data_IF_308509812641
#
_entry.id   IF_308509812641
#
_cell.length_a   1.000
_cell.length_b   1.000
_cell.length_c   1.000
_cell.angle_alpha   90.00
_cell.angle_beta   90.00
_cell.angle_gamma   90.00
#
_symmetry.space_group_name_H-M   'P 1'
#
loop_
_entity.id
_entity.type
_entity.pdbx_description
1 polymer ?
#
# COMPACT_ATOMS: atom_id res chain seq x y z
N UNK A 1 30.82 -2.96 12.57
CA UNK A 1 29.96 -1.94 12.93
C UNK A 1 28.56 -2.66 12.78
N UNK A 2 27.57 -3.06 14.27
CA UNK A 2 26.98 -3.48 14.44
C UNK A 2 25.45 -2.37 13.93
N UNK A 3 24.35 -2.94 12.81
CA UNK A 3 23.12 -2.57 12.79
C UNK A 3 22.72 -2.37 14.14
N UNK A 4 21.71 -1.38 14.40
CA UNK A 4 20.83 -1.85 15.37
C UNK A 4 19.34 -1.99 14.41
N UNK A 5 18.93 -3.22 15.04
CA UNK A 5 17.97 -4.32 14.41
C UNK A 5 16.60 -3.12 13.80
N UNK A 6 16.60 -2.17 14.55
CA UNK A 6 15.21 -1.29 14.17
C UNK A 6 16.43 0.14 13.62
N UNK A 7 15.55 0.92 12.72
CA UNK A 7 15.78 2.29 12.21
C UNK A 7 14.08 3.26 12.84
N UNK A 8 14.40 3.80 13.53
CA UNK A 8 13.11 4.78 14.28
C UNK A 8 13.68 6.07 13.68
N UNK A 9 12.64 6.62 12.65
CA UNK A 9 12.37 8.03 12.04
C UNK A 9 11.50 8.57 12.94
N UNK A 10 11.94 10.00 13.37
CA UNK A 10 10.40 11.02 13.91
C UNK A 10 10.55 12.02 12.90
N UNK A 11 8.91 12.12 13.21
CA UNK A 11 8.56 13.52 12.63
C UNK A 11 8.01 14.37 13.23
N UNK A 12 7.65 15.93 12.62
CA UNK A 12 7.21 17.03 13.37
C UNK A 12 5.67 16.93 13.36
N UNK A 13 5.18 15.64 12.58
CA UNK A 13 3.58 16.22 12.02
C UNK A 13 3.61 14.39 11.37
N UNK A 14 2.37 13.97 11.36
CA UNK A 14 2.13 12.62 11.40
C UNK A 14 2.42 12.30 9.54
N UNK A 15 2.53 11.16 9.53
CA UNK A 15 3.18 10.28 8.09
C UNK A 15 2.03 9.30 7.80
N UNK A 16 1.79 10.22 6.55
CA UNK A 16 -0.05 9.98 5.83
C UNK A 16 0.84 8.37 5.43
N UNK A 17 2.08 8.25 4.23
CA UNK A 17 2.31 7.21 4.17
C UNK A 17 3.42 7.16 3.12
N UNK A 18 3.99 5.74 2.88
CA UNK A 18 5.64 5.83 2.85
C UNK A 18 5.32 4.51 1.61
N UNK A 19 6.65 4.87 1.39
CA UNK A 19 6.80 4.24 -0.24
C UNK A 19 8.44 4.01 -1.00
N UNK A 20 8.48 2.41 -0.80
CA UNK A 20 9.79 2.18 -0.93
C UNK A 20 10.07 2.50 -2.69
N UNK A 21 11.49 3.51 -3.19
CA UNK A 21 12.04 3.54 -4.68
C UNK A 21 12.11 2.06 -4.77
N UNK A 22 11.58 1.26 -6.15
CA UNK A 22 11.12 -0.45 -6.69
C UNK A 22 12.65 -0.41 -6.80
N UNK A 23 13.78 0.06 -6.66
CA UNK A 23 15.24 -0.07 -6.75
C UNK A 23 15.89 -0.62 -5.55
N UNK A 24 15.49 -0.55 -4.38
CA UNK A 24 15.69 -0.35 -2.84
C UNK A 24 16.38 0.36 -2.34
N UNK A 25 16.86 2.10 -3.25
CA UNK A 25 17.85 2.94 -3.14
C UNK A 25 17.34 3.78 -1.85
N UNK A 26 15.57 4.33 -1.81
CA UNK A 26 15.21 4.86 -1.20
C UNK A 26 13.87 4.84 -0.52
N UNK A 27 13.73 5.22 0.44
CA UNK A 27 12.08 5.45 1.09
C UNK A 27 11.89 6.66 1.18
N UNK A 28 10.31 6.67 0.52
CA UNK A 28 9.81 8.04 0.65
C UNK A 28 8.86 7.84 1.96
N UNK A 29 8.87 8.97 2.72
CA UNK A 29 7.74 9.48 4.06
C UNK A 29 7.24 10.21 3.77
N UNK A 30 6.23 10.34 3.91
CA UNK A 30 5.05 12.08 3.50
C UNK A 30 4.37 12.57 4.78
N UNK A 31 5.32 13.67 5.41
CA UNK A 31 4.48 13.71 6.71
C UNK A 31 4.35 15.46 5.79
N UNK A 32 4.56 16.66 6.65
CA UNK A 32 4.22 18.13 5.98
C UNK A 32 5.39 18.12 4.48
N UNK A 33 6.03 17.27 4.62
CA UNK A 33 6.88 17.00 3.31
C UNK A 33 7.13 15.79 3.29
N UNK A 34 7.45 15.50 1.67
CA UNK A 34 7.99 14.24 1.33
C UNK A 34 9.79 14.31 1.82
N UNK A 35 9.91 13.35 2.84
CA UNK A 35 11.18 13.18 3.28
C UNK A 35 11.80 12.17 2.31
N UNK A 36 12.97 12.32 1.79
CA UNK A 36 13.92 10.76 1.08
C UNK A 36 14.90 10.21 2.18
N UNK A 37 14.83 8.95 2.26
CA UNK A 37 15.57 8.47 3.31
C UNK A 37 16.24 7.17 2.43
N UNK A 38 17.92 7.12 3.07
CA UNK A 38 18.69 5.49 2.53
C UNK A 38 17.69 4.94 3.73
N UNK A 39 17.22 3.62 3.03
CA UNK A 39 16.73 2.65 4.23
C UNK A 39 17.88 1.51 5.09
N UNK A 40 19.21 1.77 4.00
CA UNK A 40 20.38 1.02 4.98
C UNK A 40 20.98 1.92 5.59
N UNK A 41 20.88 3.40 6.19
CA UNK A 41 21.57 3.51 6.99
C UNK A 41 20.47 4.36 7.69
N UNK A 42 19.18 4.67 7.42
CA UNK A 42 18.61 5.47 8.31
C UNK A 42 18.99 6.64 7.65
N UNK A 43 19.53 7.14 6.85
CA UNK A 43 19.67 9.04 6.73
C UNK A 43 18.93 9.33 5.90
N UNK A 44 19.04 10.72 5.92
CA UNK A 44 17.86 11.50 5.08
C UNK A 44 19.01 12.02 3.81
N UNK A 45 18.34 11.51 2.45
CA UNK A 45 19.20 11.68 1.23
C UNK A 45 18.40 13.53 0.54
N UNK A 46 17.39 13.42 1.03
CA UNK A 46 16.74 14.94 0.39
C UNK A 46 15.34 14.65 1.23
N UNK A 47 14.47 15.69 0.03
CA UNK A 47 13.14 16.10 0.73
C UNK A 47 12.24 16.78 -0.50
N UNK A 48 11.53 16.27 -1.41
CA UNK A 48 10.23 16.94 -2.23
C UNK A 48 9.50 18.06 -1.36
N UNK A 49 9.43 18.78 -1.82
CA UNK A 49 8.25 20.49 -1.31
C UNK A 49 6.68 19.96 -1.72
N UNK A 50 6.44 18.78 -1.16
CA UNK A 50 5.09 18.50 -1.60
C UNK A 50 4.43 17.92 -0.40
N UNK A 51 3.05 18.16 0.01
CA UNK A 51 2.87 17.61 1.10
C UNK A 51 1.94 16.31 0.00
N UNK A 52 1.64 14.82 0.44
CA UNK A 52 0.95 13.63 0.28
C UNK A 52 0.31 13.18 0.80
N UNK A 53 -1.17 12.59 0.64
CA UNK A 53 -1.92 11.90 1.38
C UNK A 53 -1.42 9.89 0.85
N UNK A 54 -1.07 10.13 -0.34
CA UNK A 54 -0.70 8.81 -1.27
C UNK A 54 0.64 8.77 -2.17
N UNK A 55 1.46 8.26 -2.15
CA UNK A 55 2.70 8.02 -3.24
C UNK A 55 2.83 6.50 -3.97
N UNK A 56 2.79 6.66 -5.33
CA UNK A 56 3.16 5.56 -5.90
C UNK A 56 4.11 6.08 -7.10
N UNK A 57 5.50 4.76 -6.63
CA UNK A 57 6.14 4.63 -7.54
C UNK A 57 6.28 3.94 -8.97
N UNK A 58 6.69 4.88 -10.59
CA UNK A 58 6.63 3.74 -11.34
C UNK A 58 7.43 2.70 -11.22
N UNK A 59 7.39 1.68 -11.54
CA UNK A 59 7.73 0.52 -11.71
C UNK A 59 9.67 0.55 -12.34
N UNK A 60 9.88 1.18 -12.84
CA UNK A 60 11.33 1.81 -13.25
C UNK A 60 12.08 2.60 -12.37
N UNK A 61 11.62 3.27 -11.34
CA UNK A 61 12.05 4.29 -10.50
C UNK A 61 12.13 5.22 -10.79
N UNK A 62 11.66 5.29 -12.03
CA UNK A 62 12.07 7.18 -12.71
C UNK A 62 11.10 8.29 -12.34
N UNK A 63 9.94 7.73 -11.98
CA UNK A 63 8.60 8.88 -11.96
C UNK A 63 7.78 8.00 -10.18
N UNK A 64 7.27 9.49 -10.29
CA UNK A 64 6.58 9.12 -8.69
C UNK A 64 5.20 10.12 -9.01
N UNK A 65 3.72 9.36 -8.78
CA UNK A 65 2.72 9.73 -8.57
C UNK A 65 2.86 10.27 -6.95
N UNK A 66 2.52 11.63 -6.90
CA UNK A 66 1.96 12.15 -5.41
C UNK A 66 0.62 12.72 -5.69
N UNK A 67 -0.44 12.37 -4.73
CA UNK A 67 -1.53 12.47 -4.44
C UNK A 67 -1.98 13.59 -3.54
N UNK A 68 -2.37 14.62 -4.03
CA UNK A 68 -2.62 15.81 -3.27
C UNK A 68 -4.06 15.99 -3.20
N UNK A 69 -4.57 16.96 -2.30
CA UNK A 69 -5.81 16.94 -2.42
C UNK A 69 -7.08 18.05 -3.27
N UNK A 70 -6.90 17.12 -4.82
CA UNK A 70 -7.88 17.43 -5.87
C UNK A 70 -6.70 17.20 -7.15
N UNK A 71 -5.63 17.24 -6.49
CA UNK A 71 -4.43 17.07 -7.77
C UNK A 71 -4.11 15.63 -7.53
N UNK A 72 -3.32 15.08 -8.40
CA UNK A 72 -2.06 14.06 -8.63
C UNK A 72 -1.01 14.33 -9.85
N UNK A 73 0.19 14.78 -8.70
CA UNK A 73 1.63 15.64 -9.26
C UNK A 73 2.41 14.22 -9.71
N UNK A 74 2.47 14.31 -10.83
CA UNK A 74 3.65 13.26 -11.60
C UNK A 74 5.04 13.97 -12.04
N UNK A 75 5.95 13.32 -11.39
CA UNK A 75 7.45 13.81 -11.06
C UNK A 75 8.24 12.85 -11.22
N UNK A 76 9.49 13.43 -11.66
CA UNK A 76 10.39 12.84 -11.97
C UNK A 76 11.95 12.77 -11.09
N UNK A 77 12.09 11.36 -10.49
CA UNK A 77 12.58 11.36 -8.90
C UNK A 77 14.01 11.90 -9.16
N UNK A 78 14.97 11.72 -10.25
CA UNK A 78 16.30 12.03 -10.00
C UNK A 78 16.32 13.52 -9.98
N UNK A 79 15.87 14.67 -10.72
CA UNK A 79 15.60 16.05 -10.62
C UNK A 79 14.68 16.70 -9.84
N UNK A 80 13.31 15.57 -9.66
CA UNK A 80 12.34 16.13 -9.05
C UNK A 80 11.40 17.18 -9.72
N UNK A 81 12.14 17.09 -11.13
CA UNK A 81 11.23 18.06 -12.17
C UNK A 81 9.59 17.37 -12.13
N UNK A 82 8.64 18.37 -11.99
CA UNK A 82 7.00 18.10 -12.24
C UNK A 82 7.13 17.69 -13.32
N UNK A 83 6.78 16.82 -14.31
CA UNK A 83 6.22 16.47 -15.44
C UNK A 83 4.71 16.87 -15.23
N UNK A 84 3.97 16.58 -15.00
CA UNK A 84 2.37 16.94 -15.02
C UNK A 84 1.48 17.07 -13.56
N UNK A 85 0.39 17.62 -13.83
CA UNK A 85 -0.29 17.64 -12.59
C UNK A 85 -2.02 17.01 -13.74
N UNK A 86 -2.18 15.97 -12.89
CA UNK A 86 -3.61 15.26 -12.93
C UNK A 86 -4.68 16.07 -11.87
N UNK A 87 -5.83 16.11 -12.77
CA UNK A 87 -6.96 16.75 -11.57
C UNK A 87 -7.43 15.05 -11.47
N UNK A 88 -7.53 15.01 -9.96
CA UNK A 88 -7.87 13.73 -9.52
C UNK A 88 -7.71 13.80 -8.02
N UNK A 89 -8.20 13.07 -7.22
CA UNK A 89 -8.18 13.23 -5.40
C UNK A 89 -7.83 12.09 -4.76
N UNK A 90 -7.02 11.91 -3.71
CA UNK A 90 -7.07 10.35 -3.31
C UNK A 90 -5.80 9.48 -3.94
N UNK A 91 -5.70 8.10 -3.18
CA UNK A 91 -4.48 7.57 -3.41
C UNK A 91 -4.60 6.62 -4.90
N UNK A 92 -3.35 7.14 -6.01
CA UNK A 92 -3.19 7.12 -7.35
C UNK A 92 -2.58 5.27 -7.21
N UNK A 93 -1.85 5.01 -8.43
CA UNK A 93 -1.05 3.27 -8.36
C UNK A 93 -0.73 3.64 -9.76
N UNK A 94 0.53 3.45 -10.35
CA UNK A 94 0.96 2.59 -11.36
C UNK A 94 0.55 1.23 -11.40
N UNK A 95 0.51 0.67 -12.75
CA UNK A 95 0.32 -0.69 -12.83
C UNK A 95 2.10 -1.50 -13.25
N UNK A 96 2.30 -3.04 -12.59
CA UNK A 96 3.60 -3.21 -13.00
C UNK A 96 4.07 -2.86 -14.17
N UNK A 97 3.74 -2.98 -14.95
CA UNK A 97 4.08 -2.84 -16.33
C UNK A 97 4.98 -1.39 -16.35
N UNK A 98 3.98 -0.49 -15.34
CA UNK A 98 4.67 1.45 -15.75
C UNK A 98 3.39 1.85 -17.18
N UNK A 99 2.79 1.33 -17.92
CA UNK A 99 2.14 1.79 -18.70
C UNK A 99 0.60 2.34 -18.95
N UNK A 100 0.36 1.95 -16.82
CA UNK A 100 -1.31 2.56 -16.55
C UNK A 100 -0.83 3.46 -15.36
N UNK A 101 -1.46 4.45 -15.12
CA UNK A 101 -1.89 5.03 -14.26
C UNK A 101 -3.35 5.28 -13.47
N UNK A 102 -3.31 4.32 -12.60
CA UNK A 102 -5.03 4.64 -11.84
C UNK A 102 -5.03 5.50 -11.19
N UNK A 103 -5.94 6.80 -11.24
CA UNK A 103 -6.33 7.83 -10.22
C UNK A 103 -7.38 7.59 -9.87
N UNK A 104 -8.28 8.46 -8.98
CA UNK A 104 -9.59 8.37 -8.57
C UNK A 104 -10.01 9.94 -9.29
N UNK A 105 -10.81 10.17 -9.92
CA UNK A 105 -11.62 10.97 -10.84
C UNK A 105 -13.21 11.04 -10.40
N UNK A 106 -13.77 12.20 -9.98
CA UNK A 106 -15.39 12.50 -10.23
C UNK A 106 -16.15 11.41 -10.20
N UNK A 107 -16.20 10.57 -11.66
CA UNK A 107 -17.20 9.74 -11.80
C UNK A 107 -16.47 8.18 -12.10
N UNK A 108 -15.55 7.75 -10.87
CA UNK A 108 -14.64 6.54 -10.83
C UNK A 108 -13.24 6.85 -10.69
N UNK A 109 -12.63 5.72 -11.46
CA UNK A 109 -11.28 5.74 -11.47
C UNK A 109 -10.47 5.90 -12.50
N UNK A 110 -10.23 7.09 -13.16
CA UNK A 110 -9.39 6.71 -14.29
C UNK A 110 -8.41 6.21 -14.69
N UNK A 111 -8.06 4.98 -15.67
CA UNK A 111 -6.89 4.98 -15.83
C UNK A 111 -6.26 5.94 -17.39
N UNK A 112 -5.07 5.74 -16.89
CA UNK A 112 -3.91 6.72 -18.48
C UNK A 112 -3.13 5.97 -18.32
N UNK A 113 -3.30 6.00 -19.89
CA UNK A 113 -1.75 5.57 -20.58
C UNK A 113 -0.57 6.99 -19.95
N UNK A 114 0.48 6.02 -19.22
CA UNK A 114 1.32 6.51 -19.15
C UNK A 114 2.55 7.32 -20.41
N UNK A 115 2.54 6.51 -21.60
CA UNK A 115 3.09 7.11 -22.69
C UNK A 115 2.51 8.33 -22.89
N UNK A 116 1.14 8.46 -23.62
CA UNK A 116 0.33 9.61 -24.17
C UNK A 116 -0.25 10.44 -23.09
N UNK A 117 -0.17 10.19 -21.83
CA UNK A 117 -0.86 10.61 -20.82
C UNK A 117 -2.33 11.18 -20.82
N UNK A 118 -3.34 9.83 -21.38
CA UNK A 118 -4.81 9.97 -21.94
C UNK A 118 -5.22 9.16 -21.45
N UNK A 119 -6.60 9.61 -20.96
CA UNK A 119 -7.54 8.79 -20.16
C UNK A 119 -7.72 6.92 -21.00
N UNK A 120 -7.35 6.12 -21.10
CA UNK A 120 -7.81 5.01 -21.37
C UNK A 120 -9.50 4.42 -20.99
N UNK A 121 -9.59 4.34 -20.28
CA UNK A 121 -10.87 4.08 -19.43
C UNK A 121 -11.42 4.52 -18.07
N UNK A 122 -12.89 4.85 -17.98
CA UNK A 122 -13.11 4.57 -16.04
C UNK A 122 -13.39 3.72 -16.29
N UNK A 123 -13.65 2.56 -14.76
CA UNK A 123 -13.92 2.30 -13.72
C UNK A 123 -14.67 2.79 -12.89
N UNK A 124 -15.90 3.17 -13.23
CA UNK A 124 -17.35 4.00 -12.37
C UNK A 124 -17.37 2.86 -10.95
N UNK A 125 -17.14 3.96 -9.82
CA UNK A 125 -16.97 3.47 -8.55
C UNK A 125 -18.57 3.14 -8.14
N UNK A 126 -19.03 2.66 -6.97
CA UNK A 126 -20.19 2.20 -6.31
C UNK A 126 -19.98 3.35 -4.84
N UNK A 127 -18.84 3.27 -4.62
CA UNK A 127 -18.24 4.18 -3.44
C UNK A 127 -18.27 5.48 -3.63
N UNK A 128 -18.20 6.59 -2.51
CA UNK A 128 -18.11 7.86 -2.18
C UNK A 128 -16.66 8.32 -2.60
N UNK A 129 -15.66 7.82 -1.71
CA UNK A 129 -14.61 7.82 -1.25
C UNK A 129 -13.45 6.81 -1.94
N UNK A 130 -12.71 6.98 -2.47
CA UNK A 130 -11.74 5.73 -2.97
C UNK A 130 -10.91 5.55 -2.05
N UNK A 131 -10.71 5.06 -1.57
CA UNK A 131 -9.36 4.22 -0.61
C UNK A 131 -8.15 3.64 -0.54
N UNK A 132 -8.77 2.61 -1.52
CA UNK A 132 -8.17 1.43 -1.74
C UNK A 132 -7.76 1.32 -3.47
N UNK A 133 -6.37 1.52 -4.00
CA UNK A 133 -6.22 0.67 -5.33
C UNK A 133 -4.71 0.48 -5.71
N UNK A 134 -5.10 -1.03 -5.96
CA UNK A 134 -3.83 -2.03 -6.17
C UNK A 134 -3.81 -2.36 -7.81
N UNK A 135 -3.05 -2.70 -8.49
CA UNK A 135 -3.12 -3.92 -9.18
C UNK A 135 -2.31 -5.13 -9.06
N UNK A 136 -2.69 -6.38 -9.82
CA UNK A 136 -1.58 -7.53 -9.59
C UNK A 136 -0.41 -7.44 -10.11
N UNK A 137 0.36 -8.10 -9.33
CA UNK A 137 2.01 -8.55 -10.34
C UNK A 137 1.97 -8.66 -11.71
N UNK A 138 1.05 -9.37 -12.36
CA UNK A 138 0.86 -9.50 -13.36
C UNK A 138 0.05 -8.76 -14.25
N UNK A 139 -0.10 -7.51 -13.95
CA UNK A 139 -1.18 -6.60 -14.84
C UNK A 139 -2.04 -7.19 -14.96
N UNK A 140 -2.66 -8.49 -15.06
CA UNK A 140 -4.10 -8.57 -15.03
C UNK A 140 -5.46 -7.54 -14.39
N UNK A 141 -5.44 -8.14 -13.35
CA UNK A 141 -6.12 -7.60 -12.11
C UNK A 141 -5.99 -5.82 -12.07
N UNK A 142 -6.95 -5.25 -11.45
CA UNK A 142 -7.28 -3.54 -10.38
C UNK A 142 -8.33 -4.47 -9.62
N UNK A 143 -7.94 -4.11 -8.80
CA UNK A 143 -8.76 -3.94 -7.28
C UNK A 143 -8.90 -2.54 -6.83
N UNK A 144 -10.38 -1.88 -6.36
CA UNK A 144 -10.73 -1.20 -6.18
C UNK A 144 -11.94 -0.51 -4.97
N UNK A 145 -11.58 -0.04 -4.05
CA UNK A 145 -12.37 0.16 -2.98
C UNK A 145 -12.57 1.24 -2.16
N UNK A 146 -13.86 1.81 -1.45
CA UNK A 146 -13.29 2.82 -1.08
C UNK A 146 -14.62 2.83 0.57
N UNK A 147 -15.16 4.12 0.47
CA UNK A 147 -16.14 4.48 1.79
C UNK A 147 -17.66 4.48 1.08
N UNK A 148 -18.76 4.01 1.94
CA UNK A 148 -20.15 4.01 1.46
C UNK A 148 -20.56 2.99 0.56
N UNK A 149 -19.54 1.79 0.77
CA UNK A 149 -19.68 0.97 -0.01
C UNK A 149 -19.45 -0.05 0.94
N UNK A 150 -19.80 -1.51 0.65
CA UNK A 150 -19.24 -2.82 1.61
C UNK A 150 -19.17 -3.55 0.65
N UNK A 151 -18.48 -3.03 -0.46
CA UNK A 151 -17.71 -3.98 -1.75
C UNK A 151 -16.34 -3.27 -2.26
N UNK A 152 -15.37 -4.70 -2.40
CA UNK A 152 -14.31 -3.78 -3.52
C UNK A 152 -14.64 -4.40 -4.81
N UNK A 153 -14.16 -3.77 -6.03
CA UNK A 153 -14.51 -4.11 -7.68
C UNK A 153 -12.92 -4.59 -8.11
N UNK A 154 -13.15 -5.67 -8.63
CA UNK A 154 -12.08 -6.02 -9.49
C UNK A 154 -12.07 -5.63 -10.85
N UNK A 155 -11.39 -5.53 -11.57
CA UNK A 155 -11.45 -5.43 -13.20
C UNK A 155 -10.27 -6.04 -13.67
N UNK A 156 -10.96 -6.97 -14.30
CA UNK A 156 -10.23 -7.77 -15.36
C UNK A 156 -9.53 -7.10 -16.79
N UNK A 157 -7.93 -6.12 -16.78
CA UNK A 157 -8.10 -5.29 -17.72
C UNK A 157 -7.76 -6.06 -19.13
N UNK A 158 -7.56 -6.95 -19.25
CA UNK A 158 -7.35 -7.83 -20.26
C UNK A 158 -8.92 -8.27 -20.98
N UNK A 159 -10.44 -8.50 -20.11
CA UNK A 159 -11.42 -8.93 -20.59
C UNK A 159 -12.63 -7.15 -20.68
N UNK A 160 -11.90 -6.33 -19.92
CA UNK A 160 -12.49 -5.59 -19.08
C UNK A 160 -13.73 -5.76 -18.36
N UNK A 161 -14.19 -7.11 -17.94
CA UNK A 161 -15.10 -7.26 -17.11
C UNK A 161 -14.60 -6.85 -15.44
N UNK A 162 -15.84 -6.68 -14.22
CA UNK A 162 -15.35 -5.95 -13.61
C UNK A 162 -16.59 -6.93 -12.68
N UNK A 163 -15.98 -7.44 -11.33
CA UNK A 163 -16.64 -8.24 -10.40
C UNK A 163 -16.71 -7.64 -9.13
N UNK A 164 -17.75 -7.45 -8.39
CA UNK A 164 -17.68 -6.57 -6.88
C UNK A 164 -17.53 -8.02 -5.62
N UNK A 165 -16.74 -7.79 -5.32
CA UNK A 165 -16.69 -8.65 -3.58
C UNK A 165 -16.81 -8.10 -2.70
N UNK A 166 -18.16 -8.93 -1.80
CA UNK A 166 -18.36 -8.15 -0.95
C UNK A 166 -17.49 -8.46 0.32
N UNK A 167 -17.21 -7.23 0.76
CA UNK A 167 -15.96 -7.08 2.06
C UNK A 167 -16.96 -6.82 3.11
N UNK A 168 -17.62 -6.48 3.84
CA UNK A 168 -19.10 -6.90 4.91
C UNK A 168 -18.77 -5.42 5.56
N UNK A 169 -17.80 -4.47 5.18
CA UNK A 169 -17.75 -3.20 5.64
C UNK A 169 -17.01 -2.37 4.43
N UNK A 170 -16.70 -1.08 4.71
CA UNK A 170 -15.85 0.04 4.40
C UNK A 170 -14.23 -0.40 3.82
N UNK A 171 -13.88 -0.14 2.40
CA UNK A 171 -12.53 -0.76 2.06
C UNK A 171 -11.63 0.26 2.14
N UNK A 172 -10.58 0.12 3.64
CA UNK A 172 -9.68 0.95 3.64
C UNK A 172 -7.90 0.42 3.36
N UNK A 173 -8.06 -0.56 3.02
CA UNK A 173 -6.72 -1.22 1.65
C UNK A 173 -6.88 -2.32 0.99
N UNK A 174 -6.56 -2.57 0.35
CA UNK A 174 -6.08 -3.66 -0.26
C UNK A 174 -4.65 -3.87 -1.36
N UNK A 175 -4.39 -4.93 -1.20
CA UNK A 175 -2.84 -5.35 -1.87
C UNK A 175 -3.03 -6.68 -2.31
N UNK A 176 -2.21 -7.05 -3.71
CA UNK A 176 -2.50 -8.31 -4.46
C UNK A 176 -1.05 -8.89 -3.76
N UNK A 177 -1.33 -10.43 -3.72
CA UNK A 177 -0.01 -11.41 -3.69
C UNK A 177 1.06 -10.88 -4.87
N UNK A 178 2.41 -11.48 -4.64
CA UNK A 178 3.23 -11.12 -5.54
C UNK A 178 2.94 -12.03 -6.88
N UNK A 179 2.28 -13.37 -7.11
CA UNK A 179 1.61 -13.80 -7.82
C UNK A 179 0.82 -13.63 -8.79
N UNK A 180 0.29 -12.24 -8.30
CA UNK A 180 -1.28 -11.93 -8.29
C UNK A 180 -2.43 -12.78 -7.94
N UNK A 181 -2.30 -14.17 -7.58
CA UNK A 181 -3.36 -14.88 -7.34
C UNK A 181 -4.48 -14.72 -6.02
N UNK A 182 -3.91 -14.25 -5.02
CA UNK A 182 -4.39 -13.29 -4.05
C UNK A 182 -4.67 -12.12 -3.82
N UNK A 183 -6.09 -11.55 -3.86
CA UNK A 183 -6.20 -9.87 -3.23
C UNK A 183 -6.67 -9.96 -1.67
N UNK A 184 -5.75 -9.33 -1.09
CA UNK A 184 -6.24 -8.86 0.51
C UNK A 184 -6.95 -7.73 0.50
N UNK A 185 -7.66 -7.19 1.26
CA UNK A 185 -8.97 -6.19 1.49
C UNK A 185 -9.09 -5.97 3.15
N UNK A 186 -8.68 -4.93 3.46
CA UNK A 186 -8.75 -4.70 4.86
C UNK A 186 -9.82 -3.47 5.53
N UNK A 187 -10.61 -3.88 6.17
CA UNK A 187 -12.15 -2.93 6.18
C UNK A 187 -12.22 -2.27 7.57
N UNK A 188 -13.39 -1.30 7.55
CA UNK A 188 -13.17 -0.42 9.02
C UNK A 188 -13.64 -1.69 9.98
N UNK A 189 -14.43 -2.63 9.98
CA UNK A 189 -14.55 -3.71 10.94
C UNK A 189 -13.64 -4.70 11.55
N UNK A 190 -12.68 -4.24 11.70
CA UNK A 190 -11.48 -5.07 11.77
C UNK A 190 -11.47 -6.46 11.12
N UNK A 191 -11.40 -6.57 10.38
CA UNK A 191 -10.96 -7.89 9.72
C UNK A 191 -10.04 -7.40 8.23
N UNK A 192 -10.13 -8.54 8.07
CA UNK A 192 -9.02 -8.73 6.82
C UNK A 192 -9.55 -9.69 5.72
N UNK A 193 -9.93 -9.49 4.50
CA UNK A 193 -10.69 -10.68 3.74
C UNK A 193 -9.65 -10.94 2.66
N UNK A 194 -9.46 -12.56 2.07
CA UNK A 194 -9.03 -12.82 0.95
C UNK A 194 -9.38 -13.57 -0.19
N UNK A 195 -9.31 -13.04 -1.16
CA UNK A 195 -9.94 -14.05 -2.13
C UNK A 195 -8.90 -14.80 -3.17
N UNK A 196 -9.02 -15.59 -3.78
CA UNK A 196 -8.26 -16.43 -4.75
C UNK A 196 -8.72 -15.80 -6.27
N UNK A 197 -7.92 -15.55 -7.08
CA UNK A 197 -8.60 -15.09 -8.47
C UNK A 197 -8.30 -15.99 -9.37
N UNK A 198 -8.92 -16.61 -10.27
CA UNK A 198 -9.97 -15.84 -10.82
C UNK A 198 -11.42 -16.59 -10.43
N UNK A 199 -11.63 -17.18 -9.62
CA UNK A 199 -12.73 -17.90 -9.02
C UNK A 199 -13.42 -16.82 -8.00
N UNK A 200 -12.90 -15.88 -7.36
CA UNK A 200 -13.27 -15.32 -6.14
C UNK A 200 -13.89 -15.80 -5.19
N UNK A 201 -12.86 -17.03 -4.95
CA UNK A 201 -13.04 -17.81 -3.72
C UNK A 201 -12.40 -17.20 -2.37
N UNK A 202 -13.55 -17.54 -1.56
CA UNK A 202 -12.59 -16.77 -0.12
C UNK A 202 -11.87 -17.76 0.59
N UNK A 203 -10.57 -17.34 0.51
CA UNK A 203 -9.68 -17.94 1.48
C UNK A 203 -9.34 -17.91 3.17
N UNK A 204 -9.63 -16.53 3.18
CA UNK A 204 -9.63 -16.25 4.48
C UNK A 204 -10.67 -15.21 4.65
N UNK A 205 -11.54 -15.10 5.99
CA UNK A 205 -12.27 -13.87 6.38
C UNK A 205 -12.17 -13.79 8.17
N UNK A 206 -11.28 -13.22 8.36
CA UNK A 206 -10.57 -13.12 9.62
C UNK A 206 -10.72 -11.83 10.31
N UNK A 207 -11.26 -11.88 11.36
CA UNK A 207 -10.77 -10.47 12.65
C UNK A 207 -9.68 -10.58 13.14
N UNK A 208 -9.07 -9.65 12.93
CA UNK A 208 -7.10 -10.19 12.72
C UNK A 208 -7.27 -8.91 14.12
N UNK A 209 -7.79 -7.33 14.90
CA UNK A 209 -8.09 -6.90 16.09
C UNK A 209 -8.96 -6.38 16.37
N UNK A 210 -8.86 -5.23 16.70
CA UNK A 210 -9.66 -4.33 17.46
C UNK A 210 -9.43 -2.62 16.78
N UNK A 211 -8.75 -2.55 15.47
CA UNK A 211 -9.00 -1.53 14.99
C UNK A 211 -8.90 -1.58 13.18
N UNK A 212 -9.49 -0.52 12.70
CA UNK A 212 -9.44 -0.75 11.32
C UNK A 212 -8.10 -1.09 10.89
N UNK A 213 -8.72 -1.92 9.77
CA UNK A 213 -7.01 -2.04 8.91
C UNK A 213 -6.79 -1.30 7.90
N UNK A 214 -5.87 -0.30 8.40
CA UNK A 214 -5.54 0.76 7.48
C UNK A 214 -4.47 0.89 6.22
N UNK A 215 -3.51 -0.17 6.38
CA UNK A 215 -2.82 -1.02 5.66
C UNK A 215 -2.30 -2.20 5.10
N UNK A 216 -2.26 -2.81 3.71
CA UNK A 216 -1.75 -4.10 3.75
C UNK A 216 -0.55 -4.05 2.69
N UNK A 217 0.24 -4.99 3.02
CA UNK A 217 1.81 -5.32 2.33
C UNK A 217 2.22 -6.62 2.34
N UNK A 218 2.17 -7.30 1.17
CA UNK A 218 2.60 -8.76 0.68
C UNK A 218 4.18 -8.44 0.62
N UNK A 219 4.73 -9.20 1.71
CA UNK A 219 6.17 -9.87 1.14
C UNK A 219 6.39 -10.19 -0.89
N UNK A 220 7.65 -9.62 -0.81
CA UNK A 220 7.62 -9.87 -2.82
C UNK A 220 8.01 -11.49 -2.72
N UNK A 221 8.24 -12.30 -2.13
CA UNK A 221 7.70 -13.79 -2.39
C UNK A 221 6.35 -14.81 -2.32
N UNK A 222 5.55 -13.50 -1.70
CA UNK A 222 4.42 -13.53 -0.73
C UNK A 222 4.03 -14.39 0.16
N UNK A 223 5.09 -15.05 0.69
CA UNK A 223 4.84 -15.66 1.99
C UNK A 223 4.18 -15.36 3.25
N UNK A 224 4.17 -13.94 2.95
CA UNK A 224 4.23 -13.25 4.60
C UNK A 224 3.05 -12.07 4.07
N UNK A 225 1.88 -11.78 4.84
CA UNK A 225 1.27 -10.82 4.70
C UNK A 225 1.54 -10.01 5.80
N UNK A 226 1.98 -8.09 5.71
CA UNK A 226 2.05 -7.54 6.36
C UNK A 226 0.42 -6.63 6.72
N UNK A 227 -0.54 -6.67 8.51
CA UNK A 227 -1.63 -6.06 8.30
C UNK A 227 -1.33 -4.73 9.46
N UNK A 228 -1.63 -3.49 8.80
CA UNK A 228 -1.43 -2.42 9.53
C UNK A 228 -2.78 -2.07 10.47
N UNK A 229 -2.95 -1.93 11.72
CA UNK A 229 -4.05 -1.79 12.63
C UNK A 229 -3.43 -0.58 13.55
N UNK A 230 -3.67 -1.00 15.03
CA UNK A 230 -3.21 -0.63 16.34
C UNK A 230 -1.80 -1.28 16.18
N UNK A 231 -1.60 -2.03 15.24
CA UNK A 231 -0.30 -2.82 15.53
C UNK A 231 -0.12 -3.80 14.03
N UNK A 232 1.15 -3.67 14.29
CA UNK A 232 1.77 -4.77 12.50
C UNK A 232 1.41 -6.51 12.87
N UNK A 233 0.44 -6.83 12.29
CA UNK A 233 0.24 -8.37 12.03
C UNK A 233 1.03 -8.70 11.30
N UNK A 234 1.74 -9.81 11.50
CA UNK A 234 2.12 -11.08 9.93
C UNK A 234 1.76 -11.98 10.06
N UNK A 235 0.95 -12.11 9.01
CA UNK A 235 0.36 -13.76 8.74
C UNK A 235 1.33 -14.59 7.74
N UNK A 236 1.65 -15.81 8.22
CA UNK A 236 1.90 -16.73 7.00
C UNK A 236 1.01 -17.66 6.26
N UNK A 237 1.24 -16.67 4.98
CA UNK A 237 -0.07 -16.67 3.86
C UNK A 237 0.17 -18.71 3.46
N UNK A 238 1.02 -19.41 3.77
CA UNK A 238 0.93 -20.81 3.57
C UNK A 238 -0.01 -21.60 4.48
N UNK A 239 0.12 -20.98 5.85
CA UNK A 239 -0.81 -21.45 6.94
C UNK A 239 -1.97 -20.70 7.18
N UNK A 240 -2.22 -19.52 6.51
CA UNK A 240 -2.88 -18.79 7.26
C UNK A 240 -3.27 -18.10 8.64
N UNK A 241 -1.60 -18.45 9.40
CA UNK A 241 -2.08 -18.27 10.67
C UNK A 241 -1.06 -17.24 10.88
N UNK A 242 -1.50 -16.36 11.86
CA UNK A 242 -0.60 -15.42 12.37
C UNK A 242 0.89 -15.90 12.64
N UNK A 243 2.05 -15.00 12.59
CA UNK A 243 3.43 -15.43 13.20
C UNK A 243 3.21 -14.42 14.15
N UNK A 244 3.17 -13.02 14.27
CA UNK A 244 3.24 -12.61 15.57
C UNK A 244 2.75 -11.18 15.12
N UNK A 245 3.16 -10.02 16.69
CA UNK A 245 2.76 -8.39 15.97
C UNK A 245 3.86 -7.58 16.78
N UNK A 246 4.12 -7.19 16.29
CA UNK A 246 4.94 -5.24 16.56
C UNK A 246 4.49 -4.26 16.79
N UNK A 247 4.82 -3.58 17.92
CA UNK A 247 4.15 -2.15 17.73
C UNK A 247 3.36 -2.52 18.85
N UNK A 248 2.79 -1.35 19.98
CA UNK A 248 1.60 -1.34 20.58
C UNK A 248 1.34 0.33 20.13
N UNK A 249 1.46 0.52 19.08
CA UNK A 249 0.71 2.06 18.77
C UNK A 249 -0.71 2.46 19.54
N UNK A 250 -0.45 3.13 20.79
CA UNK A 250 -1.66 2.60 21.59
C UNK A 250 -2.64 3.76 21.23
N UNK A 251 -2.53 4.65 20.31
CA UNK A 251 -3.50 5.97 20.21
C UNK A 251 -3.34 6.68 18.60
N UNK A 252 -2.87 5.59 17.66
CA UNK A 252 -3.17 5.69 16.61
C UNK A 252 -2.63 4.49 15.98
N UNK A 253 -3.28 4.38 14.84
CA UNK A 253 -3.34 2.91 13.51
C UNK A 253 -2.17 3.71 12.88
N UNK A 254 -1.71 2.12 12.33
CA UNK A 254 -0.73 2.23 11.12
C UNK A 254 -1.16 2.74 9.66
N UNK A 255 -0.62 3.39 9.07
CA UNK A 255 -1.46 4.10 7.97
C UNK A 255 -0.71 3.95 6.93
N UNK A 256 0.90 2.96 7.12
CA UNK A 256 1.35 3.01 5.74
C UNK A 256 1.87 1.79 6.45
N UNK A 257 1.93 0.71 5.32
CA UNK A 257 3.05 -0.42 5.48
C UNK A 257 4.08 -0.83 3.94
N UNK A 258 5.29 -1.04 3.92
CA UNK A 258 5.68 -1.58 2.77
C UNK A 258 6.67 -2.61 2.89
N UNK A 259 7.13 -3.49 2.27
CA UNK A 259 8.05 -4.11 2.52
C UNK A 259 9.24 -3.51 1.31
N UNK A 260 10.35 -3.58 1.59
CA UNK A 260 11.67 -3.08 0.65
C UNK A 260 11.50 -4.08 -0.38
N UNK A 261 12.34 -3.70 -1.64
CA UNK A 261 12.04 -4.43 -2.69
C UNK A 261 12.48 -5.75 -2.77
N UNK A 262 13.69 -6.09 -1.83
CA UNK A 262 14.61 -7.04 -1.74
C UNK A 262 14.20 -8.28 -0.25
N UNK A 263 12.98 -7.33 0.29
CA UNK A 263 11.93 -7.93 1.02
C UNK A 263 12.74 -8.35 2.72
N UNK A 264 14.32 -7.52 3.09
CA UNK A 264 14.87 -7.71 4.38
C UNK A 264 14.10 -6.74 5.32
N UNK A 265 13.31 -5.78 4.59
CA UNK A 265 13.01 -4.65 5.54
C UNK A 265 11.65 -4.45 5.62
N UNK A 266 10.97 -4.44 6.32
CA UNK A 266 9.37 -3.85 6.63
C UNK A 266 9.35 -2.67 7.35
N UNK A 267 8.64 -1.62 6.51
CA UNK A 267 8.40 -0.04 6.92
C UNK A 267 7.07 -0.05 7.60
N UNK A 268 6.74 0.36 8.84
CA UNK A 268 5.69 0.93 8.93
C UNK A 268 5.69 1.98 9.78
N UNK A 269 4.65 3.35 9.50
CA UNK A 269 4.02 4.67 9.66
C UNK A 269 2.91 4.42 10.84
N UNK A 270 3.75 4.77 12.06
CA UNK A 270 1.92 5.52 12.94
C UNK A 270 2.38 7.04 13.30
N UNK A 271 1.62 7.70 13.39
CA UNK A 271 1.92 9.15 13.95
C UNK A 271 2.80 9.73 12.92
N UNK A 272 3.54 10.37 14.26
CA UNK A 272 4.85 10.93 13.52
C UNK A 272 6.07 9.94 13.21
N UNK A 273 5.79 8.50 13.65
CA UNK A 273 7.07 7.99 13.47
C UNK A 273 7.00 6.77 12.75
N UNK A 274 8.43 6.75 11.58
CA UNK A 274 8.61 5.62 10.49
C UNK A 274 9.52 4.61 11.51
N UNK A 275 8.68 3.16 11.53
CA UNK A 275 9.93 2.23 12.14
C UNK A 275 9.97 1.38 10.49
N UNK A 276 11.71 1.18 10.16
CA UNK A 276 12.30 0.08 9.60
C UNK A 276 12.54 -1.00 10.43
N UNK A 277 12.32 -2.28 10.32
CA UNK A 277 12.42 -3.24 10.61
C UNK A 277 12.82 -4.87 9.84
N UNK A 278 13.21 -5.73 10.46
CA UNK A 278 13.84 -7.38 10.03
C UNK A 278 12.70 -8.02 10.14
N UNK A 279 11.66 -8.25 9.11
CA UNK A 279 10.27 -9.21 9.65
C UNK A 279 10.62 -10.94 10.15
N UNK A 280 12.01 -11.14 9.73
CA UNK A 280 12.53 -12.37 9.54
C UNK A 280 12.62 -12.45 11.42
N UNK A 281 12.80 -11.66 12.19
CA UNK A 281 13.77 -12.03 13.45
C UNK A 281 12.60 -12.28 14.59
N UNK A 282 13.60 -12.65 15.53
CA UNK A 282 12.37 -13.55 16.88
C UNK A 282 11.28 -13.10 17.11
N UNK A 283 11.75 -12.05 17.30
CA UNK A 283 10.29 -10.78 17.51
C UNK A 283 9.06 -10.71 16.92
N UNK A 284 9.15 -11.34 15.93
CA UNK A 284 7.78 -11.59 14.99
C UNK A 284 7.54 -13.13 15.46
N UNK A 285 8.02 -13.54 16.16
CA UNK A 285 7.86 -15.37 16.18
C UNK A 285 6.94 -15.01 17.13
N UNK A 286 6.26 -15.77 17.49
CA UNK A 286 4.93 -16.13 18.68
C UNK A 286 6.41 -16.88 19.47
N UNK A 287 6.31 -16.62 20.44
CA UNK A 287 7.26 -17.67 21.40
C UNK A 287 6.75 -19.03 21.08
N UNK A 288 7.38 -19.87 21.07
CA UNK A 288 7.31 -21.31 21.02
C UNK A 288 7.47 -21.67 22.31
N UNK A 289 6.42 -21.22 23.34
CA UNK A 289 6.82 -21.80 24.73
C UNK A 289 5.41 -22.38 25.82
N UNK A 290 5.14 -23.43 26.06
CA UNK A 290 3.85 -23.49 26.70
C UNK A 290 3.98 -23.36 28.28
N UNK A 291 2.93 -22.19 28.58
CA UNK A 291 2.26 -22.59 29.51
C UNK A 291 1.07 -22.98 29.70
#
# INVERSE_FOLDING_TARGET
>A
MAWSDRIDLEYESDVECLAFRPDGRELLAASLKISRWDPSTGSRVGTYDYWAHAISYSPDSRTIGIAESGAVHVIEVDSGARMRTLKGSGRCAFSPAGDLLALPAADGIQLWDTAKWQVMGTLRKPWSETKAIAFSADGRYMAAGGLGKDVIAVLDLATGETQELATGDWVMSAAFSADGSILAVGVTNYRVRLWRLPSCEVVLDRRNGRAAVCSLAFSRDGRILAVGEQAVTLLDMTTLTPLGHCGSYQDRGVQGLAFSPDGRLLASTCGAFVALEDPSRPRWQASSGPA
#
